data_IF_145486842290
#
_entry.id   IF_145486842290
#
_cell.length_a   1.000
_cell.length_b   1.000
_cell.length_c   1.000
_cell.angle_alpha   90.00
_cell.angle_beta   90.00
_cell.angle_gamma   90.00
#
_symmetry.space_group_name_H-M   'P 1'
#
loop_
_entity.id
_entity.type
_entity.pdbx_description
1 polymer ?
#
# COMPACT_ATOMS: atom_id res chain seq x y z
N UNK A 1 -4.44 6.27 -5.96
CA UNK A 1 -5.47 5.50 -5.72
C UNK A 1 -6.32 4.58 -6.40
N UNK A 2 -5.82 4.56 -7.85
CA UNK A 2 -6.02 3.24 -8.79
C UNK A 2 -5.34 2.02 -8.32
N UNK A 3 -4.34 1.85 -8.52
CA UNK A 3 -3.48 0.71 -7.99
C UNK A 3 -4.32 0.13 -6.28
N UNK A 4 -4.10 1.32 -5.18
CA UNK A 4 -4.78 0.81 -3.86
C UNK A 4 -6.32 0.24 -4.20
N UNK A 5 -7.24 0.94 -4.97
CA UNK A 5 -8.63 0.49 -5.04
C UNK A 5 -8.16 -1.03 -6.18
N UNK A 6 -7.24 -1.40 -7.00
CA UNK A 6 -6.90 -2.91 -7.65
C UNK A 6 -6.60 -3.90 -6.54
N UNK A 7 -5.98 -3.31 -5.75
CA UNK A 7 -5.64 -4.08 -4.91
C UNK A 7 -6.52 -4.27 -3.96
N UNK A 8 -7.38 -3.61 -3.43
CA UNK A 8 -8.66 -3.62 -2.20
C UNK A 8 -9.39 -4.94 -3.32
N UNK A 9 -10.11 -4.27 -4.13
CA UNK A 9 -11.05 -5.23 -5.05
C UNK A 9 -10.56 -6.60 -5.14
N UNK A 10 -8.85 -6.97 -5.68
CA UNK A 10 -8.86 -8.40 -5.84
C UNK A 10 -8.30 -8.51 -4.29
N UNK A 11 -8.27 -8.27 -3.44
CA UNK A 11 -8.32 -9.31 -2.25
C UNK A 11 -9.27 -9.21 -1.48
N UNK A 12 -10.76 -8.36 -1.51
CA UNK A 12 -11.49 -8.38 -1.05
C UNK A 12 -12.37 -9.71 -1.74
N UNK A 13 -12.61 -9.77 -3.28
CA UNK A 13 -13.04 -11.38 -4.28
C UNK A 13 -12.34 -12.28 -4.27
N UNK A 14 -11.08 -12.39 -4.41
CA UNK A 14 -10.26 -13.52 -4.54
C UNK A 14 -8.92 -13.67 -3.54
N UNK A 15 -9.69 -13.69 -2.19
CA UNK A 15 -8.85 -13.47 -1.27
C UNK A 15 -7.82 -15.09 -0.92
N UNK A 16 -8.89 -15.92 -1.17
CA UNK A 16 -8.73 -17.58 -1.11
C UNK A 16 -7.55 -18.15 -2.70
N UNK A 17 -7.41 -17.23 -3.81
CA UNK A 17 -6.82 -17.55 -4.87
C UNK A 17 -5.87 -16.70 -4.39
N UNK A 18 -5.50 -15.60 -3.87
CA UNK A 18 -4.39 -14.89 -3.59
C UNK A 18 -3.32 -15.89 -2.30
N UNK A 19 -4.38 -16.68 -1.43
CA UNK A 19 -3.65 -17.45 -0.21
C UNK A 19 -2.91 -18.61 -1.11
N UNK A 20 -3.18 -19.12 -2.23
CA UNK A 20 -2.98 -20.39 -2.47
C UNK A 20 -1.76 -19.90 -3.75
N UNK A 21 -1.76 -18.83 -4.61
CA UNK A 21 -0.39 -18.37 -5.56
C UNK A 21 0.47 -17.92 -4.36
N UNK A 22 0.30 -17.50 -3.20
CA UNK A 22 1.02 -16.61 -2.17
C UNK A 22 1.63 -18.55 -1.57
N UNK A 23 1.36 -19.70 -1.38
CA UNK A 23 1.30 -20.62 -1.00
C UNK A 23 1.28 -20.82 0.56
N UNK A 24 0.46 -19.95 0.98
CA UNK A 24 0.16 -20.00 2.32
C UNK A 24 -1.14 -20.73 2.38
N UNK A 25 -1.58 -21.57 3.46
CA UNK A 25 -2.54 -22.27 3.78
C UNK A 25 -4.19 -21.59 4.33
N UNK A 26 -4.63 -21.95 3.74
CA UNK A 26 -6.14 -20.83 3.57
C UNK A 26 -6.71 -21.71 5.15
N UNK A 27 -6.65 -21.04 5.60
CA UNK A 27 -7.59 -20.87 6.65
C UNK A 27 -8.82 -19.28 7.44
N UNK A 28 -9.66 -19.82 8.05
CA UNK A 28 -10.84 -18.61 8.20
C UNK A 28 -9.64 -17.50 8.61
N UNK A 29 -8.74 -17.74 9.44
CA UNK A 29 -8.25 -16.49 10.23
C UNK A 29 -7.44 -15.84 9.05
N UNK A 30 -6.67 -16.48 8.09
CA UNK A 30 -5.59 -16.10 6.97
C UNK A 30 -7.06 -14.99 6.14
N UNK A 31 -7.89 -15.65 6.02
CA UNK A 31 -9.14 -14.87 4.66
C UNK A 31 -9.30 -13.64 5.49
N UNK A 32 -9.71 -13.38 6.41
CA UNK A 32 -10.19 -12.68 7.60
C UNK A 32 -9.11 -11.43 7.35
N UNK A 33 -8.11 -11.72 7.42
CA UNK A 33 -7.13 -10.86 7.50
C UNK A 33 -6.64 -10.14 6.01
N UNK A 34 -6.77 -11.17 5.08
CA UNK A 34 -6.98 -10.44 3.86
C UNK A 34 -8.09 -9.24 3.38
N UNK A 35 -9.69 -9.83 3.71
CA UNK A 35 -10.48 -8.83 3.65
C UNK A 35 -10.31 -7.77 4.42
N UNK A 36 -9.94 -7.43 5.86
CA UNK A 36 -9.56 -6.00 6.27
C UNK A 36 -8.23 -5.92 5.96
N UNK A 37 -7.25 -6.05 4.77
CA UNK A 37 -6.51 -5.13 4.60
C UNK A 37 -6.87 -4.72 2.89
N UNK A 38 -7.95 -5.84 2.90
CA UNK A 38 -8.75 -5.21 1.53
C UNK A 38 -9.74 -4.18 1.45
N UNK A 39 -10.00 -3.82 2.79
CA UNK A 39 -11.03 -2.45 3.25
C UNK A 39 -10.15 -1.30 3.37
N UNK A 40 -9.11 -1.78 4.26
CA UNK A 40 -7.75 -1.05 4.56
C UNK A 40 -7.02 -0.03 3.17
N UNK A 41 -7.13 -0.91 1.75
CA UNK A 41 -6.71 -0.56 0.17
C UNK A 41 -7.80 0.30 -0.10
N UNK A 42 -9.05 -0.08 0.17
CA UNK A 42 -10.48 0.53 -0.30
C UNK A 42 -10.76 2.29 0.64
N UNK A 43 -10.25 2.44 2.00
CA UNK A 43 -10.00 2.88 2.32
C UNK A 43 -9.03 4.22 1.68
N UNK A 44 -7.88 3.95 1.91
CA UNK A 44 -6.47 4.69 1.10
C UNK A 44 -6.88 5.21 -0.12
N UNK A 45 -7.72 3.92 -0.83
CA UNK A 45 -8.12 4.30 -2.34
C UNK A 45 -9.04 5.57 -2.40
N UNK A 46 -9.73 5.53 -1.62
CA UNK A 46 -10.69 6.77 -1.77
C UNK A 46 -9.94 8.11 -1.55
N UNK A 47 -9.61 7.97 -0.06
CA UNK A 47 -8.87 9.32 0.70
C UNK A 47 -7.67 9.68 -0.62
N UNK A 48 -7.25 8.93 -1.04
CA UNK A 48 -6.44 9.44 -2.62
C UNK A 48 -7.25 9.61 -3.10
N UNK A 49 -8.21 9.12 -3.63
CA UNK A 49 -8.68 9.91 -4.65
C UNK A 49 -9.18 11.37 -4.68
N UNK A 50 -10.21 11.53 -3.78
CA UNK A 50 -10.79 12.59 -2.84
C UNK A 50 -9.86 13.56 -2.66
N UNK A 51 -8.20 13.36 -2.50
CA UNK A 51 -7.67 14.54 -2.11
C UNK A 51 -6.26 14.76 -3.83
N UNK A 52 -6.55 13.84 -4.98
CA UNK A 52 -6.33 14.34 -5.92
C UNK A 52 -5.64 15.18 -6.60
N UNK A 53 -6.65 16.24 -6.62
CA UNK A 53 -6.95 18.06 -6.63
C UNK A 53 -6.47 18.83 -5.33
N UNK A 54 -6.07 18.15 -4.40
CA UNK A 54 -5.18 19.34 -2.94
C UNK A 54 -4.03 19.46 -3.39
N UNK A 55 -3.46 20.75 -3.22
CA UNK A 55 -2.14 21.22 -3.11
C UNK A 55 -1.23 20.29 -2.26
N UNK A 56 -0.18 19.72 -2.75
CA UNK A 56 0.55 18.58 -2.23
C UNK A 56 1.43 19.70 -1.36
N UNK A 57 1.37 19.20 0.28
CA UNK A 57 1.88 20.03 1.44
C UNK A 57 0.98 20.96 2.11
N UNK A 58 -0.72 20.76 1.94
CA UNK A 58 -1.56 21.16 2.67
C UNK A 58 -1.70 20.88 3.94
N UNK A 59 -2.22 21.31 4.90
CA UNK A 59 -2.46 20.55 6.38
C UNK A 59 -3.27 19.69 6.12
N UNK A 60 -4.31 19.28 5.33
CA UNK A 60 -4.79 18.05 4.45
C UNK A 60 -4.28 17.45 4.13
N UNK A 61 -3.49 17.03 3.41
CA UNK A 61 -2.56 16.59 2.78
C UNK A 61 -1.70 15.84 3.22
N UNK A 62 -1.17 16.30 4.69
CA UNK A 62 0.09 15.91 4.90
C UNK A 62 -0.18 14.25 5.76
N UNK A 63 -1.14 14.42 6.94
CA UNK A 63 -1.51 13.38 7.01
C UNK A 63 -2.11 12.21 6.17
N UNK A 64 -2.21 12.37 5.12
CA UNK A 64 -2.59 11.60 4.13
C UNK A 64 -1.56 10.93 3.60
N UNK A 65 -0.53 12.01 3.30
CA UNK A 65 0.88 11.28 2.50
C UNK A 65 1.54 10.73 3.27
N UNK A 66 1.16 10.94 5.12
CA UNK A 66 2.31 10.27 6.06
C UNK A 66 2.13 8.91 6.24
N UNK A 67 0.28 8.71 5.97
CA UNK A 67 -0.43 7.59 6.11
C UNK A 67 -0.20 6.40 5.26
N UNK A 68 0.34 7.21 3.62
CA UNK A 68 0.43 6.23 2.67
C UNK A 68 2.15 5.74 2.64
N UNK A 69 2.75 6.93 3.26
CA UNK A 69 4.28 6.59 3.39
C UNK A 69 4.54 5.78 4.07
N UNK A 70 4.14 5.85 5.42
CA UNK A 70 4.33 4.41 6.93
C UNK A 70 3.65 3.39 6.28
N UNK A 71 2.36 3.23 5.39
CA UNK A 71 1.99 2.35 5.35
C UNK A 71 3.03 1.42 4.15
N UNK A 72 3.29 2.16 3.14
CA UNK A 72 4.18 1.44 2.08
C UNK A 72 5.48 0.93 2.35
N UNK A 73 6.09 1.89 3.28
CA UNK A 73 7.50 1.56 3.79
C UNK A 73 7.60 0.45 5.14
N UNK A 74 6.33 0.58 5.89
CA UNK A 74 6.05 -0.75 6.73
C UNK A 74 6.01 -2.28 5.60
N UNK A 75 5.32 -1.81 4.60
CA UNK A 75 5.00 -2.98 3.76
C UNK A 75 6.16 -3.84 3.36
N UNK A 76 7.01 -2.65 2.58
CA UNK A 76 8.28 -2.31 2.08
C UNK A 76 9.17 -3.83 2.75
N UNK A 77 9.27 -3.44 3.89
CA UNK A 77 10.15 -4.16 5.39
C UNK A 77 9.50 -5.51 5.26
N UNK A 78 8.13 -5.79 5.87
CA UNK A 78 7.44 -6.65 5.78
C UNK A 78 7.67 -7.93 4.51
N UNK A 79 7.19 -7.68 3.41
CA UNK A 79 7.14 -8.37 2.49
C UNK A 79 9.21 -8.03 1.98
N UNK A 80 9.96 -7.57 1.89
CA UNK A 80 11.49 -7.56 2.41
C UNK A 80 11.84 -8.70 3.23
N UNK A 81 11.38 -9.03 4.12
CA UNK A 81 11.52 -10.32 5.09
C UNK A 81 10.97 -11.37 5.01
N UNK A 82 10.23 -11.69 4.47
CA UNK A 82 9.39 -12.61 3.48
C UNK A 82 10.13 -12.92 2.35
N UNK A 83 10.26 -12.69 1.52
CA UNK A 83 11.24 -12.93 0.49
C UNK A 83 12.87 -13.41 0.62
N UNK A 84 13.66 -12.58 2.27
CA UNK A 84 14.70 -13.62 2.76
C UNK A 84 14.29 -14.66 3.04
N UNK A 85 13.36 -15.50 3.33
CA UNK A 85 12.94 -16.50 3.91
C UNK A 85 12.45 -17.22 2.76
N UNK A 86 11.75 -17.08 1.66
CA UNK A 86 11.12 -17.26 0.69
C UNK A 86 11.67 -16.69 -0.77
N UNK A 87 12.85 -16.67 -1.57
CA UNK A 87 13.40 -15.80 -2.85
C UNK A 87 11.98 -16.92 -3.99
N UNK A 88 12.12 -17.76 -4.00
CA UNK A 88 11.41 -18.30 -5.29
C UNK A 88 9.91 -18.21 -5.64
N UNK A 89 9.46 -16.72 -5.00
CA UNK A 89 8.11 -16.52 -5.03
C UNK A 89 7.85 -15.21 -5.85
N UNK A 90 8.24 -15.68 -7.27
CA UNK A 90 8.14 -14.34 -8.47
C UNK A 90 6.85 -12.94 -8.07
N UNK A 91 5.80 -13.54 -7.87
CA UNK A 91 5.04 -12.51 -7.59
C UNK A 91 5.20 -11.96 -6.17
N UNK A 92 5.61 -12.40 -5.22
CA UNK A 92 6.44 -11.26 -3.88
C UNK A 92 7.44 -10.40 -4.27
N UNK A 93 7.97 -10.67 -5.31
CA UNK A 93 9.18 -9.49 -6.01
C UNK A 93 7.99 -8.46 -6.39
N UNK A 94 7.76 -8.56 -7.73
CA UNK A 94 6.69 -7.85 -8.09
C UNK A 94 6.41 -6.85 -7.00
N UNK A 95 5.43 -7.40 -5.83
CA UNK A 95 4.48 -7.11 -4.93
C UNK A 95 5.82 -5.73 -3.84
N UNK A 96 6.58 -6.53 -3.45
CA UNK A 96 7.99 -5.68 -3.24
C UNK A 96 8.35 -4.40 -3.76
N UNK A 97 8.30 -4.70 -4.91
CA UNK A 97 9.17 -3.34 -5.91
C UNK A 97 8.19 -2.40 -6.02
N UNK A 98 6.79 -2.90 -6.52
CA UNK A 98 5.51 -1.69 -6.17
C UNK A 98 5.34 -1.23 -4.91
N UNK A 99 5.71 -2.01 -3.81
CA UNK A 99 5.41 -0.82 -2.31
C UNK A 99 6.90 -0.11 -2.22
N UNK A 100 7.62 -0.70 -2.51
CA UNK A 100 9.00 0.16 -2.58
C UNK A 100 9.23 1.66 -2.97
N UNK A 101 8.34 1.21 -4.33
CA UNK A 101 8.35 2.68 -5.70
C UNK A 101 7.60 3.29 -4.65
N UNK A 102 6.32 3.42 -4.43
CA UNK A 102 5.08 4.01 -4.07
C UNK A 102 5.71 4.30 -2.51
N UNK A 103 6.32 4.21 -1.68
CA UNK A 103 7.59 4.27 -0.31
C UNK A 103 8.07 5.66 -0.87
N UNK A 104 9.33 5.42 -1.99
CA UNK A 104 10.16 6.50 -2.38
C UNK A 104 9.44 8.10 -2.69
N UNK A 105 7.90 7.57 -3.75
CA UNK A 105 7.54 8.52 -4.01
C UNK A 105 6.82 9.13 -2.99
N UNK A 106 6.13 8.62 -2.09
CA UNK A 106 5.28 9.38 -0.99
C UNK A 106 6.64 10.14 0.14
N UNK A 107 8.15 9.11 0.08
CA UNK A 107 8.94 10.04 0.92
C UNK A 107 9.42 11.21 0.31
N UNK A 108 9.95 11.25 -0.89
CA UNK A 108 9.91 12.29 -2.04
C UNK A 108 9.13 13.24 -1.89
N UNK A 109 7.90 12.98 -1.70
CA UNK A 109 6.86 14.25 -1.93
C UNK A 109 6.82 14.90 -0.17
N UNK A 110 6.77 13.91 0.68
CA UNK A 110 6.96 14.62 1.96
C UNK A 110 8.21 15.61 2.35
N UNK A 111 9.04 14.70 2.01
CA UNK A 111 10.42 15.67 2.65
C UNK A 111 11.28 16.46 1.46
N UNK A 112 10.61 16.16 0.29
CA UNK A 112 11.35 17.54 -0.96
C UNK A 112 10.51 18.35 -1.48
N UNK A 113 8.94 18.61 -0.90
CA UNK A 113 7.85 19.34 -1.40
C UNK A 113 8.03 20.47 -0.08
N UNK A 114 8.93 21.90 0.17
CA UNK A 114 8.80 22.22 1.51
C UNK A 114 7.35 22.74 0.54
N UNK A 115 6.12 23.09 1.69
CA UNK A 115 5.26 24.58 1.71
C UNK A 115 6.11 25.89 1.07
N UNK A 116 5.75 26.75 -0.18
CA UNK A 116 5.81 27.93 -0.33
C UNK A 116 5.32 28.61 0.75
N UNK A 117 6.23 28.89 1.89
CA UNK A 117 5.33 30.05 2.72
C UNK A 117 5.11 31.55 1.64
N UNK A 118 3.59 31.45 1.32
CA UNK A 118 3.17 32.60 0.71
C UNK A 118 3.57 34.06 1.92
N UNK A 119 4.39 34.28 1.79
CA UNK A 119 4.50 35.76 2.11
C UNK A 119 3.48 36.81 1.68
#
# INVERSE_FOLDING_TARGET
AITLALFGFLSSFFSKELLVHLKITSNGAADMIIQIMAALYMGFAIMNWMKRQAIIGGIYARPLAMGNFSHFLIGTFALGRVLSEKPNLPGMWVLTSIYFLFALSFGIVMFFHPVKKSE
#
